data_IF_851219570293
#
_entry.id   IF_851219570293
#
_cell.length_a   1.000
_cell.length_b   1.000
_cell.length_c   1.000
_cell.angle_alpha   90.00
_cell.angle_beta   90.00
_cell.angle_gamma   90.00
#
_symmetry.space_group_name_H-M   'P 1'
#
loop_
_entity.id
_entity.type
_entity.pdbx_description
1 polymer ?
#
# COMPACT_ATOMS: atom_id res chain seq x y z
N UNK A 1 3.16 16.66 1.04
CA UNK A 1 4.16 15.72 2.00
C UNK A 1 3.16 14.31 2.67
N UNK A 2 3.94 13.39 2.73
CA UNK A 2 3.67 12.18 3.53
C UNK A 2 3.51 12.49 4.59
N UNK A 3 2.64 12.01 5.30
CA UNK A 3 2.47 12.30 7.43
C UNK A 3 1.70 10.85 7.66
N UNK A 4 0.67 10.40 6.76
CA UNK A 4 -0.28 9.49 7.72
C UNK A 4 0.38 7.86 6.27
N UNK A 5 1.02 6.89 6.59
CA UNK A 5 0.96 6.04 6.07
C UNK A 5 0.15 4.19 6.57
N UNK A 6 -0.72 3.55 5.82
CA UNK A 6 -1.41 2.66 5.93
C UNK A 6 -0.74 1.47 5.59
N UNK A 7 -0.59 0.45 6.23
CA UNK A 7 -0.11 -1.15 5.71
C UNK A 7 -1.24 -1.62 6.27
N UNK A 8 -1.79 -2.37 4.89
CA UNK A 8 -2.66 -3.76 4.43
C UNK A 8 -2.05 -4.50 4.14
N UNK A 9 -2.12 -5.59 4.98
CA UNK A 9 -1.40 -7.21 5.25
C UNK A 9 -1.85 -8.31 6.16
N UNK A 10 -2.32 -9.29 5.72
CA UNK A 10 -3.07 -10.00 6.53
C UNK A 10 -1.57 -11.04 7.60
N UNK A 11 -0.50 -10.35 7.16
CA UNK A 11 0.47 -11.31 8.19
C UNK A 11 1.13 -9.59 8.90
N UNK A 12 1.28 -10.41 10.23
CA UNK A 12 1.56 -8.95 11.21
C UNK A 12 3.37 -9.00 11.05
N UNK A 13 3.81 -9.90 10.31
CA UNK A 13 5.47 -9.99 10.27
C UNK A 13 5.39 -9.28 9.02
N UNK A 14 4.99 -9.75 7.83
CA UNK A 14 5.10 -8.66 6.64
C UNK A 14 4.90 -7.80 6.99
N UNK A 15 4.30 -6.85 7.34
CA UNK A 15 3.54 -5.41 7.95
C UNK A 15 4.88 -5.48 8.95
N UNK A 16 5.25 -5.41 9.80
CA UNK A 16 6.46 -5.20 10.35
C UNK A 16 7.89 -4.86 9.15
N UNK A 17 7.97 -5.48 8.64
CA UNK A 17 9.10 -5.90 7.46
C UNK A 17 8.87 -4.49 6.53
N UNK A 18 8.06 -3.93 6.27
CA UNK A 18 7.43 -3.41 5.42
C UNK A 18 7.84 -2.20 6.01
N UNK A 19 7.12 -2.39 7.31
CA UNK A 19 7.44 -0.92 8.17
C UNK A 19 9.11 -0.31 8.54
N UNK A 20 9.62 -1.46 8.72
CA UNK A 20 11.56 -1.36 9.26
C UNK A 20 12.27 -0.78 8.06
N UNK A 21 11.96 -0.76 6.52
CA UNK A 21 12.37 -0.51 5.21
C UNK A 21 11.88 0.87 4.96
N UNK A 22 11.01 1.53 5.48
CA UNK A 22 10.48 2.56 6.15
C UNK A 22 11.97 3.74 6.90
N UNK A 23 11.63 4.87 6.45
CA UNK A 23 12.85 5.70 7.70
C UNK A 23 11.92 5.82 8.28
N UNK A 24 12.85 5.91 9.73
CA UNK A 24 12.14 6.50 10.66
C UNK A 24 12.57 7.64 11.08
N UNK A 25 13.65 9.00 10.78
CA UNK A 25 13.49 10.12 11.12
C UNK A 25 12.95 10.77 10.51
N UNK A 26 11.36 10.78 9.60
CA UNK A 26 10.38 11.50 8.61
C UNK A 26 8.96 11.87 9.46
N UNK A 27 8.95 11.42 10.69
CA UNK A 27 7.92 11.62 11.84
C UNK A 27 6.35 10.76 10.89
N UNK A 28 6.73 10.00 10.04
CA UNK A 28 5.54 9.01 9.59
C UNK A 28 4.77 8.76 10.56
N UNK A 29 3.18 8.83 10.38
CA UNK A 29 2.46 8.00 11.73
C UNK A 29 1.83 6.86 10.76
N UNK A 30 1.54 5.82 11.76
CA UNK A 30 1.78 4.15 10.73
C UNK A 30 0.01 4.02 10.96
N UNK A 31 -0.57 3.61 10.51
CA UNK A 31 -2.09 2.55 10.79
C UNK A 31 -1.78 1.34 10.10
N UNK A 32 -2.44 0.05 10.48
CA UNK A 32 -2.27 -1.03 10.16
C UNK A 32 -3.41 -1.88 9.73
N UNK A 33 -4.00 -2.74 8.52
CA UNK A 33 -4.80 -3.25 9.06
C UNK A 33 -5.02 -4.37 8.26
N UNK A 34 -5.29 -6.01 9.00
CA UNK A 34 -5.34 -7.39 9.02
C UNK A 34 -5.90 -7.45 7.55
N UNK A 35 -6.85 -7.35 6.90
CA UNK A 35 -7.60 -7.52 5.60
C UNK A 35 -7.66 -6.32 4.79
N UNK A 36 -8.31 -7.01 3.26
CA UNK A 36 -8.30 -6.27 2.67
C UNK A 36 -9.49 -5.36 2.77
N UNK A 37 -10.83 -5.82 3.34
CA UNK A 37 -12.31 -4.80 4.15
C UNK A 37 -11.68 -4.36 4.91
N UNK A 38 -10.73 -4.44 5.94
CA UNK A 38 -10.10 -3.81 7.01
C UNK A 38 -9.33 -2.40 6.52
N UNK A 39 -8.78 -2.77 5.90
CA UNK A 39 -8.05 -1.95 4.98
C UNK A 39 -8.94 -0.41 4.25
N UNK A 40 -9.72 -1.35 3.84
CA UNK A 40 -10.74 0.67 3.10
C UNK A 40 -11.14 1.00 3.95
N UNK A 41 -11.82 0.16 4.70
CA UNK A 41 -12.50 0.99 6.01
C UNK A 41 -11.62 2.03 6.51
N UNK A 42 -10.42 1.88 6.92
CA UNK A 42 -9.57 2.49 7.41
C UNK A 42 -8.99 3.64 7.04
N UNK A 43 -8.81 3.09 5.41
CA UNK A 43 -8.44 4.50 4.77
C UNK A 43 -9.52 5.44 4.26
N UNK A 44 -11.13 5.37 4.43
CA UNK A 44 -11.99 6.01 4.14
C UNK A 44 -11.99 7.06 6.14
N UNK A 45 -11.55 6.05 6.84
CA UNK A 45 -11.84 7.00 8.16
C UNK A 45 -10.03 7.67 8.21
N UNK A 46 -8.82 7.37 8.01
CA UNK A 46 -8.10 7.95 8.03
C UNK A 46 -7.51 8.81 7.18
N UNK A 47 -7.65 8.33 5.84
CA UNK A 47 -7.33 9.29 4.99
C UNK A 47 -5.89 9.10 5.04
N UNK A 48 -5.13 8.18 4.48
CA UNK A 48 -3.93 7.77 4.86
C UNK A 48 -3.29 8.92 3.50
N UNK A 49 -1.94 9.30 3.64
CA UNK A 49 -1.26 9.61 2.23
C UNK A 49 -0.73 8.71 0.86
N UNK A 50 -0.19 7.27 1.71
CA UNK A 50 -0.11 6.11 1.05
C UNK A 50 -0.66 5.04 2.05
N UNK A 51 -0.61 4.19 0.84
CA UNK A 51 -1.16 2.99 1.29
C UNK A 51 -0.64 2.29 0.75
N UNK A 52 0.18 0.85 1.70
CA UNK A 52 0.69 -0.46 1.39
C UNK A 52 -0.13 -1.21 1.26
N UNK A 53 -0.24 -1.89 0.03
CA UNK A 53 -1.39 -2.99 0.14
C UNK A 53 -0.85 -4.43 -0.82
N UNK A 54 -0.69 -5.44 0.22
CA UNK A 54 -0.70 -6.81 -0.12
C UNK A 54 -1.64 -6.88 -1.14
N UNK A 55 -1.99 -8.04 -2.08
CA UNK A 55 -2.87 -8.46 -2.70
C UNK A 55 -3.51 -9.69 -2.40
N UNK A 56 -2.92 -10.62 -1.56
CA UNK A 56 -3.42 -11.88 -1.17
C UNK A 56 -3.43 -11.79 0.25
N UNK A 57 -4.72 -11.91 0.65
CA UNK A 57 -5.71 -11.86 1.86
C UNK A 57 -6.93 -12.39 2.08
N UNK A 58 -7.34 -12.89 2.96
CA UNK A 58 -8.40 -13.10 3.44
C UNK A 58 -9.81 -11.66 3.55
N UNK A 59 -11.06 -12.59 3.44
CA UNK A 59 -12.16 -11.64 3.31
C UNK A 59 -12.36 -10.81 2.23
N UNK A 60 -11.66 -9.98 1.98
CA UNK A 60 -11.22 -9.19 0.58
C UNK A 60 -9.76 -8.85 0.13
N UNK A 61 -9.64 -9.15 -0.93
CA UNK A 61 -8.16 -9.36 -1.22
C UNK A 61 -7.52 -7.88 -1.58
N UNK A 62 -6.21 -7.84 -1.83
CA UNK A 62 -5.68 -6.39 -2.49
C UNK A 62 -6.01 -5.51 -3.53
N UNK A 63 -6.62 -6.75 -4.57
CA UNK A 63 -6.76 -5.82 -5.82
C UNK A 63 -8.17 -5.63 -5.82
N UNK A 64 -9.41 -6.06 -5.11
CA UNK A 64 -10.53 -5.71 -4.83
C UNK A 64 -10.54 -4.33 -3.94
N UNK A 65 -9.94 -4.60 -2.60
CA UNK A 65 -9.68 -3.68 -1.90
C UNK A 65 -9.01 -2.19 -2.72
N UNK A 66 -7.96 -2.50 -3.74
CA UNK A 66 -7.30 -1.25 -4.34
C UNK A 66 -8.64 -0.56 -5.02
N UNK A 67 -9.16 -1.50 -5.66
CA UNK A 67 -10.38 -0.81 -6.50
C UNK A 67 -11.48 0.47 -5.56
N UNK A 68 -11.89 -0.76 -4.32
CA UNK A 68 -13.03 0.43 -3.12
C UNK A 68 -12.12 1.40 -3.41
N UNK A 69 -10.86 1.72 -3.17
CA UNK A 69 -9.99 2.54 -2.48
C UNK A 69 -10.04 3.59 -3.66
N UNK A 70 -9.51 3.48 -4.91
CA UNK A 70 -9.75 4.30 -6.02
C UNK A 70 -10.88 4.90 -6.47
N UNK A 71 -11.93 4.18 -6.46
CA UNK A 71 -13.59 4.26 -6.65
C UNK A 71 -13.67 5.53 -5.25
N UNK A 72 -13.30 4.95 -4.29
CA UNK A 72 -13.76 6.48 -2.91
C UNK A 72 -12.75 7.61 -3.08
N UNK A 73 -11.36 7.43 -3.91
CA UNK A 73 -10.70 8.67 -4.10
C UNK A 73 -9.35 8.39 -5.15
N UNK A 74 -9.99 8.64 -6.72
CA UNK A 74 -9.31 8.76 -7.50
C UNK A 74 -7.65 8.79 -7.75
N UNK A 75 -7.81 9.90 -6.36
CA UNK A 75 -6.05 10.05 -5.85
C UNK A 75 -5.41 9.71 -5.22
N UNK A 76 -6.44 8.81 -4.86
CA UNK A 76 -5.24 7.66 -3.53
C UNK A 76 -4.18 7.11 -4.26
N UNK A 77 -2.99 7.12 -3.48
CA UNK A 77 -2.06 6.81 -4.03
C UNK A 77 -1.82 5.17 -2.96
N UNK A 78 -1.90 4.25 -3.91
CA UNK A 78 -1.81 2.54 -3.18
C UNK A 78 -0.50 2.42 -3.53
N UNK A 79 0.20 1.60 -3.21
CA UNK A 79 1.24 0.68 -3.25
C UNK A 79 1.29 -0.85 -2.91
N UNK A 80 1.37 -1.23 -3.90
CA UNK A 80 0.81 -2.91 -3.88
C UNK A 80 2.34 -2.94 -3.73
N UNK A 81 2.28 -3.99 -2.23
CA UNK A 81 3.62 -4.43 -1.95
C UNK A 81 3.25 -6.08 -1.79
N UNK A 82 4.02 -6.91 -2.75
CA UNK A 82 3.25 -8.89 -2.65
C UNK A 82 4.26 -9.55 -3.51
N UNK A 83 4.20 -10.96 -2.90
CA UNK A 83 5.07 -11.96 -3.36
C UNK A 83 4.58 -12.40 -4.78
N UNK A 84 3.31 -12.15 -5.55
CA UNK A 84 2.68 -12.56 -6.33
C UNK A 84 3.29 -12.09 -7.37
N UNK A 85 3.85 -12.68 -8.24
CA UNK A 85 4.95 -12.41 -9.50
C UNK A 85 4.18 -12.47 -10.87
N UNK A 86 2.84 -12.75 -10.78
CA UNK A 86 1.98 -12.94 -12.44
C UNK A 86 1.69 -12.08 -12.84
N UNK A 87 2.18 -11.78 -14.31
CA UNK A 87 1.87 -10.26 -14.99
C UNK A 87 0.32 -9.71 -14.69
N UNK A 88 -0.23 -11.01 -15.26
CA UNK A 88 -1.56 -10.19 -15.09
C UNK A 88 -2.17 -9.75 -14.26
N UNK A 89 -1.62 -10.32 -12.78
CA UNK A 89 -2.36 -10.21 -11.41
C UNK A 89 -1.67 -8.66 -11.26
N UNK A 90 -0.28 -8.32 -11.38
CA UNK A 90 0.22 -6.54 -11.18
C UNK A 90 -0.15 -5.82 -12.69
N UNK A 91 -0.54 -5.97 -13.67
CA UNK A 91 -1.38 -5.38 -14.82
C UNK A 91 -2.09 -5.06 -14.34
N UNK A 92 -3.45 -6.26 -13.73
CA UNK A 92 -4.57 -5.40 -14.22
C UNK A 92 -5.14 -4.46 -12.40
N UNK A 93 -3.70 -4.98 -10.93
CA UNK A 93 -4.09 -3.73 -10.62
C UNK A 93 -3.68 -2.38 -10.71
N UNK A 94 -2.42 -2.79 -11.47
CA UNK A 94 -2.25 -1.42 -11.81
C UNK A 94 -2.99 -0.15 -12.83
N UNK A 95 -3.77 -1.01 -13.80
CA UNK A 95 -5.03 -0.39 -14.59
C UNK A 95 -6.37 -0.44 -13.67
N UNK A 96 -6.26 -0.76 -12.45
CA UNK A 96 -7.12 -0.09 -11.39
C UNK A 96 -6.76 1.02 -10.86
N UNK A 97 -6.00 1.37 -11.30
CA UNK A 97 -5.27 3.03 -10.17
C UNK A 97 -4.23 2.65 -9.28
N UNK A 98 -3.50 1.80 -8.84
CA UNK A 98 -2.27 1.59 -8.02
C UNK A 98 -1.19 2.04 -8.95
N UNK A 99 -0.83 2.97 -7.89
CA UNK A 99 0.59 3.56 -8.17
C UNK A 99 1.26 3.02 -8.86
N UNK A 100 2.35 2.17 -7.56
CA UNK A 100 3.29 1.36 -8.41
C UNK A 100 2.71 -0.08 -7.88
N UNK A 101 3.71 -1.07 -7.79
CA UNK A 101 3.73 -2.59 -7.42
C UNK A 101 5.56 -2.79 -6.76
N UNK A 102 5.80 -3.49 -5.60
CA UNK A 102 6.66 -3.45 -4.98
C UNK A 102 6.90 -5.11 -4.99
N UNK A 103 8.00 -6.01 -5.31
CA UNK A 103 7.62 -7.24 -5.19
C UNK A 103 8.19 -7.28 -3.69
N UNK A 104 8.21 -8.56 -2.81
CA UNK A 104 8.41 -8.92 -1.65
C UNK A 104 9.65 -9.92 -1.93
N UNK A 105 10.75 -9.69 -0.98
CA UNK A 105 10.62 -8.45 -0.25
C UNK A 105 11.25 -8.01 -0.29
N UNK A 106 10.51 -6.67 0.30
CA UNK A 106 10.76 -5.22 0.08
C UNK A 106 11.88 -5.04 0.66
N UNK A 107 12.92 -4.19 -0.13
CA UNK A 107 14.18 -3.54 0.62
C UNK A 107 13.85 -2.01 0.92
N UNK A 108 15.26 -1.73 1.73
CA UNK A 108 14.86 -0.46 2.14
C UNK A 108 15.03 0.90 1.01
N UNK A 109 15.70 0.46 0.25
CA UNK A 109 16.10 0.67 -1.38
C UNK A 109 14.23 0.94 -2.10
N UNK A 110 14.12 -0.29 -2.41
CA UNK A 110 12.82 0.20 -2.89
C UNK A 110 11.69 0.45 -2.49
N UNK A 111 11.25 0.76 -0.97
CA UNK A 111 10.37 0.90 -0.52
C UNK A 111 10.67 2.73 -0.47
N UNK A 112 11.87 3.26 -0.21
CA UNK A 112 12.38 4.91 -0.15
C UNK A 112 12.32 5.02 -1.48
N UNK A 113 12.73 4.24 -2.83
CA UNK A 113 12.34 4.87 -3.80
C UNK A 113 10.79 5.09 -4.36
N UNK A 114 9.81 4.22 -3.77
CA UNK A 114 8.02 4.17 -3.91
C UNK A 114 7.69 5.46 -3.20
N UNK A 115 8.08 5.78 -2.01
CA UNK A 115 8.23 6.95 -1.21
C UNK A 115 8.40 8.06 -1.86
N UNK A 116 9.60 8.45 -2.59
CA UNK A 116 10.21 9.58 -2.94
C UNK A 116 8.91 9.60 -4.11
N UNK A 117 8.83 8.83 -5.25
CA UNK A 117 7.81 8.94 -6.45
C UNK A 117 6.13 8.89 -5.78
N UNK A 118 6.23 8.57 -4.54
CA UNK A 118 4.79 9.19 -3.75
C UNK A 118 4.67 10.52 -3.46
N UNK A 119 5.74 10.86 -3.03
CA UNK A 119 6.44 12.34 -2.65
C UNK A 119 5.64 13.50 -3.67
N UNK A 120 6.87 13.12 -4.94
CA UNK A 120 6.62 13.81 -5.94
C UNK A 120 4.99 13.48 -6.50
N UNK A 121 4.55 12.58 -6.84
CA UNK A 121 3.14 12.34 -7.24
C UNK A 121 2.27 13.76 -6.14
N UNK A 122 2.32 13.34 -5.20
CA UNK A 122 1.13 14.45 -4.23
C UNK A 122 1.74 15.69 -3.96
N UNK A 123 3.06 15.92 -4.81
CA UNK A 123 3.17 17.71 -4.36
C UNK A 123 3.62 17.90 -3.09
#
# INVERSE_FOLDING_TARGET
MIKKILLVDDSPISRRIVKSCIPKDRGYEFFEAGDGLAGFEAYKEIRPDVTFMDLTMPVMDGTEATAKIIEFNPEAVVIVCTADVQIKALTNVLALGAFMVVKKPPSKETIEDALLKAEEQIG
#
